data_IF_600365119354
#
_entry.id   IF_600365119354
#
_cell.length_a   1.000
_cell.length_b   1.000
_cell.length_c   1.000
_cell.angle_alpha   90.00
_cell.angle_beta   90.00
_cell.angle_gamma   90.00
#
_symmetry.space_group_name_H-M   'P 1'
#
loop_
_entity.id
_entity.type
_entity.pdbx_description
1 polymer ?
#
# COMPACT_ATOMS: atom_id res chain seq x y z
N UNK A 1 3.89 -1.82 -8.83
CA UNK A 1 3.72 -0.40 -8.44
C UNK A 1 2.85 -0.17 -9.31
N UNK A 2 2.00 0.27 -10.32
CA UNK A 2 1.01 0.57 -10.87
C UNK A 2 -0.10 -0.28 -10.36
N UNK A 3 -0.40 -1.25 -10.30
CA UNK A 3 -1.35 -2.00 -9.62
C UNK A 3 -1.40 -1.59 -8.14
N UNK A 4 -0.40 -1.12 -7.49
CA UNK A 4 -0.82 -1.05 -5.78
C UNK A 4 -1.45 0.57 -5.88
N UNK A 5 -1.30 1.14 -6.61
CA UNK A 5 -1.68 2.77 -6.89
C UNK A 5 -3.03 2.70 -7.17
N UNK A 6 -3.21 2.02 -8.41
CA UNK A 6 -4.86 1.95 -8.71
C UNK A 6 -5.73 1.27 -7.81
N UNK A 7 -5.41 0.46 -7.03
CA UNK A 7 -5.96 -0.10 -6.16
C UNK A 7 -6.33 0.42 -4.77
N UNK A 8 -5.58 1.89 -4.49
CA UNK A 8 -5.70 2.46 -3.49
C UNK A 8 -6.09 3.92 -3.63
N UNK A 9 -5.75 4.38 -4.98
CA UNK A 9 -6.42 5.85 -5.88
C UNK A 9 -7.82 5.46 -4.85
N UNK A 10 -8.81 4.92 -4.93
CA UNK A 10 -10.03 5.32 -4.60
C UNK A 10 -10.25 5.22 -3.23
N UNK A 11 -9.52 4.94 -2.12
CA UNK A 11 -9.31 5.54 -0.88
C UNK A 11 -8.45 6.65 -0.89
N UNK A 12 -7.75 7.42 -1.57
CA UNK A 12 -7.30 8.39 -1.40
C UNK A 12 -7.59 9.60 -2.39
N UNK A 13 -8.83 9.33 -2.87
CA UNK A 13 -9.04 10.13 -3.94
C UNK A 13 -8.50 10.65 -4.99
N UNK A 14 -6.96 10.48 -5.37
CA UNK A 14 -5.88 10.87 -6.02
C UNK A 14 -4.93 10.55 -5.95
N UNK A 15 -4.60 9.49 -7.39
CA UNK A 15 -3.12 9.55 -7.78
C UNK A 15 -2.11 10.03 -7.03
N UNK A 16 -1.97 11.34 -6.81
CA UNK A 16 -0.79 11.91 -6.36
C UNK A 16 -1.04 11.83 -4.94
N UNK A 17 -2.40 11.57 -4.13
CA UNK A 17 -2.20 11.01 -2.82
C UNK A 17 -1.68 9.75 -2.39
N UNK A 18 -2.22 8.71 -3.54
CA UNK A 18 -2.14 7.21 -3.41
C UNK A 18 -0.33 7.31 -3.23
N UNK A 19 0.32 7.86 -4.39
CA UNK A 19 1.67 7.43 -4.77
C UNK A 19 2.34 8.12 -3.78
N UNK A 20 2.16 9.47 -2.49
CA UNK A 20 2.61 9.46 -1.39
C UNK A 20 2.19 8.78 -0.64
N UNK A 21 1.60 8.11 -0.22
CA UNK A 21 1.37 7.23 0.85
C UNK A 21 2.46 6.07 0.23
N UNK A 22 1.96 5.79 -1.17
CA UNK A 22 3.18 4.39 -1.66
C UNK A 22 4.25 4.68 -1.11
N UNK A 23 5.33 5.50 -1.46
CA UNK A 23 6.30 6.29 -1.18
C UNK A 23 6.75 6.22 0.59
N UNK A 24 5.76 6.91 1.45
CA UNK A 24 6.49 7.49 2.62
C UNK A 24 5.55 7.10 3.45
N UNK A 25 4.61 6.44 3.00
CA UNK A 25 4.08 5.57 5.11
C UNK A 25 4.29 3.98 5.00
N UNK A 26 4.66 4.10 6.13
CA UNK A 26 4.96 2.68 6.15
C UNK A 26 4.16 1.75 6.82
N UNK A 27 4.46 0.51 6.38
CA UNK A 27 3.35 -0.36 6.51
C UNK A 27 3.02 -1.34 7.58
N UNK A 28 2.23 -1.38 8.73
CA UNK A 28 2.23 -2.00 10.33
C UNK A 28 2.68 -3.73 8.99
N UNK A 29 3.62 -4.42 10.67
CA UNK A 29 3.61 -5.74 10.32
C UNK A 29 5.03 -5.73 9.14
N UNK A 30 5.63 -4.77 8.80
CA UNK A 30 6.34 -4.92 7.61
C UNK A 30 7.95 -4.23 7.86
N UNK A 31 7.87 -4.56 9.43
CA UNK A 31 9.65 -3.94 9.68
C UNK A 31 9.84 -2.13 9.53
N UNK A 32 8.35 -1.75 9.32
CA UNK A 32 8.84 -0.24 8.91
C UNK A 32 8.82 0.29 7.26
N UNK A 33 9.05 -0.80 6.36
CA UNK A 33 9.34 -1.08 4.91
C UNK A 33 7.59 0.10 4.61
N UNK A 34 8.38 0.81 3.53
CA UNK A 34 6.87 1.41 3.04
C UNK A 34 6.73 0.37 1.94
N UNK A 35 5.35 0.57 0.73
CA UNK A 35 4.62 0.17 -0.46
C UNK A 35 5.81 -0.02 -1.34
N UNK A 36 6.36 1.01 -1.01
CA UNK A 36 7.66 0.80 -2.53
C UNK A 36 8.80 0.05 -1.99
N UNK A 37 9.04 -0.40 -0.89
CA UNK A 37 10.36 -0.28 -0.70
C UNK A 37 9.60 -2.23 -0.49
N UNK A 38 8.70 -2.74 -0.55
CA UNK A 38 8.03 -4.10 -0.35
C UNK A 38 8.11 -4.41 -2.02
N UNK A 39 7.54 -3.28 -3.14
CA UNK A 39 7.01 -3.79 -4.18
C UNK A 39 8.84 -3.86 -4.89
N UNK A 40 9.64 -2.98 -4.43
CA UNK A 40 10.96 -3.18 -4.81
C UNK A 40 11.89 -4.61 -4.55
N UNK A 41 11.26 -5.22 -3.46
CA UNK A 41 11.49 -6.24 -3.12
C UNK A 41 11.02 -7.72 -3.89
N UNK A 42 10.57 -7.42 -4.46
CA UNK A 42 9.07 -8.77 -5.22
C UNK A 42 7.78 -8.92 -4.62
N UNK A 43 8.18 -8.06 -3.23
CA UNK A 43 6.69 -8.31 -2.40
C UNK A 43 5.46 -7.09 -2.72
N UNK A 44 5.00 -7.95 -3.66
CA UNK A 44 4.29 -6.66 -4.21
C UNK A 44 2.58 -7.80 -3.90
N UNK A 45 2.73 -8.75 -4.07
CA UNK A 45 1.17 -9.33 -3.21
C UNK A 45 0.96 -9.44 -1.45
N UNK A 46 2.01 -8.99 -0.82
CA UNK A 46 2.37 -8.80 0.76
C UNK A 46 1.26 -7.20 0.52
N UNK A 47 1.82 -6.54 -0.16
CA UNK A 47 0.84 -4.89 -0.17
C UNK A 47 -0.22 -5.25 -0.50
N UNK A 48 -0.28 -6.09 -1.66
CA UNK A 48 -2.17 -5.70 -1.85
C UNK A 48 -2.78 -6.66 -1.32
N UNK A 49 -2.50 -7.87 -0.31
CA UNK A 49 -2.85 -8.21 0.63
C UNK A 49 -3.17 -7.43 1.80
N UNK A 50 -1.99 -6.99 2.41
CA UNK A 50 -1.88 -5.77 3.59
C UNK A 50 -3.34 -4.78 2.95
N UNK A 51 -3.67 -4.13 1.95
CA UNK A 51 -4.22 -3.40 1.43
C UNK A 51 -5.50 -4.22 1.69
N UNK A 52 -6.09 -4.96 0.84
CA UNK A 52 -7.18 -5.78 1.32
C UNK A 52 -8.05 -5.91 2.60
N UNK A 53 -6.80 -6.45 3.79
CA UNK A 53 -6.86 -6.15 4.86
C UNK A 53 -7.65 -4.87 5.84
N UNK A 54 -6.96 -4.53 5.33
CA UNK A 54 -7.23 -2.77 5.36
C UNK A 54 -8.84 -1.97 4.96
N UNK A 55 -9.06 -2.90 3.64
CA UNK A 55 -10.48 -2.31 3.14
C UNK A 55 -11.91 -2.88 3.21
N UNK A 56 -11.48 -4.25 4.23
CA UNK A 56 -12.23 -5.01 5.02
C UNK A 56 -12.43 -4.73 6.57
N UNK A 57 -11.59 -3.83 6.62
CA UNK A 57 -11.95 -3.32 8.21
C UNK A 57 -10.94 -4.60 9.17
N UNK A 58 -10.34 -5.15 8.75
CA UNK A 58 -9.59 -5.93 9.87
C UNK A 58 -8.23 -5.71 10.54
N UNK A 59 -8.14 -4.32 10.02
CA UNK A 59 -7.20 -3.64 10.59
C UNK A 59 -7.31 -2.10 11.08
N UNK A 60 -7.81 -2.03 12.21
CA UNK A 60 -8.29 -0.91 13.00
C UNK A 60 -7.92 -1.02 14.32
#
# INVERSE_FOLDING_TARGET
>A
MVEVINKVEPRFGSTLMAYAWYRSEPLPGFSGQTAMQLVRNGRVDDVLDYVDAVDAGVHA
#
